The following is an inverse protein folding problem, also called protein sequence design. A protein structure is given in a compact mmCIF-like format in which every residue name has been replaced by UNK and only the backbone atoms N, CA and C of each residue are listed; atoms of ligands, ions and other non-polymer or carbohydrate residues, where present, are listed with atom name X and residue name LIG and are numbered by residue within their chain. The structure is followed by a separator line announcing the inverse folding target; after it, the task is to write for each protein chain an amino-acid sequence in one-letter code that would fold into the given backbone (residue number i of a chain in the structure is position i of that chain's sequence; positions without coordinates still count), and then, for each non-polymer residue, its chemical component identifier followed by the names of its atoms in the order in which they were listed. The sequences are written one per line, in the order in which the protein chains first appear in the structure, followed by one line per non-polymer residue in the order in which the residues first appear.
data_IF_925297916662
#
_entry.id   IF_925297916662
#
_cell.length_a   1.000
_cell.length_b   1.000
_cell.length_c   1.000
_cell.angle_alpha   90.00
_cell.angle_beta   90.00
_cell.angle_gamma   90.00
#
_symmetry.space_group_name_H-M   'P 1'
#
loop_
_entity.id
_entity.type
_entity.pdbx_description
1 polymer ?
#
# COMPACT_ATOMS: atom_id res chain seq x y z
N UNK A 1 -21.69 -18.19 43.92
CA UNK A 1 -20.20 -17.52 43.10
C UNK A 1 -19.74 -18.47 42.28
N UNK A 2 -19.99 -19.00 41.39
CA UNK A 2 -19.01 -19.25 40.57
C UNK A 2 -19.21 -19.02 39.25
N UNK A 3 -20.38 -18.27 38.65
CA UNK A 3 -20.85 -17.77 37.72
C UNK A 3 -20.02 -16.27 37.05
N UNK A 4 -19.28 -15.72 37.94
CA UNK A 4 -18.62 -14.95 37.85
C UNK A 4 -17.20 -14.85 37.19
N UNK A 5 -16.46 -16.26 37.69
CA UNK A 5 -15.58 -17.20 37.19
C UNK A 5 -15.98 -17.73 35.33
N UNK A 6 -16.60 -18.02 35.14
CA UNK A 6 -16.97 -18.51 34.21
C UNK A 6 -17.46 -16.98 33.13
N UNK A 7 -18.14 -16.17 33.09
CA UNK A 7 -18.13 -14.81 32.36
C UNK A 7 -17.13 -14.47 32.34
N UNK A 8 -16.12 -14.29 33.19
CA UNK A 8 -14.79 -13.74 33.17
C UNK A 8 -13.94 -14.38 31.83
N UNK A 9 -14.25 -15.73 32.14
CA UNK A 9 -12.92 -16.22 30.96
C UNK A 9 -13.43 -16.55 29.89
N UNK A 10 -15.19 -15.94 29.91
CA UNK A 10 -15.69 -15.79 28.30
C UNK A 10 -15.26 -14.54 27.67
N UNK A 11 -15.62 -13.77 28.81
CA UNK A 11 -15.14 -11.92 28.44
C UNK A 11 -13.69 -12.12 27.91
N UNK A 12 -12.99 -12.73 28.77
CA UNK A 12 -11.18 -12.72 28.11
C UNK A 12 -10.94 -13.39 26.99
N UNK A 13 -11.53 -14.65 26.69
CA UNK A 13 -11.23 -15.19 25.02
C UNK A 13 -11.49 -14.41 24.39
N UNK A 14 -13.10 -13.81 24.50
CA UNK A 14 -13.76 -13.32 22.93
C UNK A 14 -12.89 -11.95 22.91
N UNK A 15 -12.43 -10.84 23.63
CA UNK A 15 -11.27 -10.02 23.71
C UNK A 15 -10.35 -10.71 23.56
N UNK A 16 -9.41 -11.67 23.20
CA UNK A 16 -8.29 -12.32 23.17
C UNK A 16 -8.74 -12.30 21.21
N UNK A 17 -9.82 -13.27 20.79
CA UNK A 17 -10.18 -13.42 19.60
C UNK A 17 -10.71 -11.94 18.74
N UNK A 18 -11.00 -10.80 18.98
CA UNK A 18 -10.89 -9.95 18.36
C UNK A 18 -9.45 -9.13 18.35
N UNK A 19 -8.63 -9.33 19.38
CA UNK A 19 -7.64 -8.86 19.32
C UNK A 19 -6.63 -9.35 18.14
N UNK A 20 -6.70 -10.70 17.93
CA UNK A 20 -6.05 -11.22 17.58
C UNK A 20 -6.54 -11.08 15.61
N UNK A 21 -7.96 -10.68 15.49
CA UNK A 21 -8.22 -10.58 14.69
C UNK A 21 -7.83 -9.48 14.00
N UNK A 22 -7.82 -7.94 14.57
CA UNK A 22 -7.63 -7.27 14.88
C UNK A 22 -5.53 -7.08 13.74
N UNK A 23 -4.83 -7.40 14.95
CA UNK A 23 -3.76 -7.54 14.38
C UNK A 23 -3.31 -8.02 13.04
N UNK A 24 -4.09 -9.13 12.79
CA UNK A 24 -4.11 -9.61 11.24
C UNK A 24 -4.70 -8.97 10.11
N UNK A 25 -5.85 -8.05 10.48
CA UNK A 25 -6.40 -7.12 9.36
C UNK A 25 -4.85 -6.25 9.66
N UNK A 26 -4.61 -5.55 10.21
CA UNK A 26 -3.55 -4.28 10.61
C UNK A 26 -2.07 -4.75 9.76
N UNK A 27 -2.00 -6.20 9.61
CA UNK A 27 -0.69 -6.77 9.23
C UNK A 27 -1.21 -7.43 7.75
N UNK A 28 -1.92 -7.49 7.52
CA UNK A 28 -2.67 -7.91 6.14
C UNK A 28 -2.42 -7.14 4.78
N UNK A 29 -1.60 -5.81 5.03
CA UNK A 29 -1.31 -5.28 4.15
C UNK A 29 -2.45 -3.99 3.35
N UNK A 30 -3.11 -3.59 4.17
CA UNK A 30 -4.25 -2.50 3.73
C UNK A 30 -3.23 -1.17 3.51
N UNK A 31 -1.73 -1.49 4.03
CA UNK A 31 -0.88 -0.19 3.97
C UNK A 31 -0.05 -0.11 2.93
N UNK A 32 0.14 -1.09 1.47
CA UNK A 32 0.80 -1.69 0.16
C UNK A 32 0.32 -0.58 -0.14
N UNK A 33 -0.89 0.50 -0.24
CA UNK A 33 -1.55 1.56 -1.13
C UNK A 33 -0.87 2.86 -0.87
N UNK A 34 0.14 2.65 0.61
CA UNK A 34 0.31 4.15 1.07
C UNK A 34 2.14 4.84 -0.09
N UNK A 35 1.85 3.96 -1.19
CA UNK A 35 2.73 4.67 -2.43
C UNK A 35 1.51 5.42 -3.03
N UNK A 36 1.08 6.55 -2.69
CA UNK A 36 0.47 7.60 -4.07
C UNK A 36 0.41 7.40 -5.14
N UNK A 37 -0.54 6.96 -6.46
CA UNK A 37 0.03 7.18 -7.93
C UNK A 37 0.10 8.61 -8.03
N UNK A 38 0.17 9.77 -7.06
CA UNK A 38 0.42 11.14 -7.07
C UNK A 38 1.75 11.54 -7.19
N UNK A 39 2.43 10.65 -6.47
CA UNK A 39 4.21 10.98 -6.68
C UNK A 39 4.53 10.13 -8.11
N UNK A 40 4.16 9.77 -8.37
CA UNK A 40 4.62 8.80 -9.53
C UNK A 40 4.93 9.80 -10.82
N UNK A 41 3.14 10.29 -11.07
CA UNK A 41 2.58 11.72 -11.59
C UNK A 41 3.97 12.40 -11.50
N UNK A 42 4.17 12.99 -10.77
CA UNK A 42 5.49 14.50 -10.44
C UNK A 42 6.69 14.31 -10.77
N UNK A 43 7.14 13.06 -10.73
CA UNK A 43 8.10 12.72 -11.27
C UNK A 43 8.56 11.87 -12.48
N UNK A 44 7.66 11.50 -13.72
CA UNK A 44 7.52 10.57 -14.43
C UNK A 44 7.11 11.54 -15.59
N UNK A 45 6.97 12.87 -15.50
CA UNK A 45 7.30 14.32 -16.50
C UNK A 45 8.19 14.67 -16.32
N UNK A 46 9.13 14.59 -15.72
CA UNK A 46 10.37 15.22 -16.37
C UNK A 46 11.30 14.26 -16.99
N UNK A 47 11.08 12.96 -16.68
CA UNK A 47 11.74 11.45 -17.64
C UNK A 47 11.44 11.41 -19.00
N UNK A 48 10.23 12.08 -19.71
CA UNK A 48 9.18 11.83 -20.36
C UNK A 48 10.00 12.71 -21.67
N UNK A 49 9.96 13.98 -20.90
CA UNK A 49 10.83 15.17 -21.89
C UNK A 49 12.39 15.08 -22.85
N UNK A 50 12.91 14.03 -22.02
CA UNK A 50 14.23 13.64 -22.27
C UNK A 50 13.93 12.58 -23.36
N UNK A 51 13.35 11.87 -23.19
CA UNK A 51 13.51 10.52 -24.45
C UNK A 51 12.67 11.15 -25.88
N UNK A 52 11.65 11.71 -25.80
CA UNK A 52 11.26 12.72 -26.95
C UNK A 52 12.39 13.56 -27.49
N UNK A 53 12.93 14.08 -27.24
CA UNK A 53 14.04 15.14 -27.57
C UNK A 53 15.61 14.16 -28.39
N UNK A 54 15.58 12.89 -27.78
CA UNK A 54 16.30 12.20 -28.33
C UNK A 54 15.84 10.94 -29.48
N UNK A 55 14.77 11.15 -28.77
CA UNK A 55 14.06 10.13 -30.09
C UNK A 55 13.66 11.01 -31.75
N UNK A 56 13.39 11.90 -31.90
CA UNK A 56 13.10 13.24 -32.85
C UNK A 56 14.66 13.62 -33.60
N UNK A 57 15.30 13.39 -32.44
CA UNK A 57 16.76 13.96 -33.21
C UNK A 57 17.00 12.34 -34.14
N UNK A 58 17.44 11.42 -33.80
CA UNK A 58 17.70 10.60 -34.30
C UNK A 58 16.95 9.73 -35.49
N UNK A 59 15.54 10.18 -35.93
CA UNK A 59 14.51 9.80 -37.19
C UNK A 59 15.44 11.47 -38.08
N UNK A 60 15.51 12.50 -38.14
CA UNK A 60 16.19 13.59 -38.91
C UNK A 60 17.55 13.45 -39.15
N UNK A 61 18.41 12.37 -38.70
CA UNK A 61 19.71 12.10 -39.05
C UNK A 61 19.96 11.27 -40.09
N UNK A 62 18.68 10.29 -40.12
CA UNK A 62 18.55 8.90 -41.02
C UNK A 62 18.15 9.68 -42.13
N UNK A 63 17.83 10.61 -42.76
CA UNK A 63 16.56 11.27 -44.02
C UNK A 63 17.80 12.21 -44.49
N UNK A 64 18.97 12.64 -43.93
CA UNK A 64 20.05 12.98 -44.84
C UNK A 64 21.15 12.45 -45.82
#
# INVERSE_FOLDING_TARGET
MSVIYVLLTISVIVAIIFFAAFIFSVRSGQYDDAYTPSVRMLFEDELVKDKENKTIKASQEKQS
#
